data_IF_098869173571
#
_entry.id   IF_098869173571
#
_cell.length_a   1.000
_cell.length_b   1.000
_cell.length_c   1.000
_cell.angle_alpha   90.00
_cell.angle_beta   90.00
_cell.angle_gamma   90.00
#
_symmetry.space_group_name_H-M   'P 1'
#
loop_
_entity.id
_entity.type
_entity.pdbx_description
1 polymer ?
#
# COMPACT_ATOMS: atom_id res chain seq x y z
N UNK A 1 43.58 12.71 89.18
CA UNK A 1 44.17 13.36 87.73
C UNK A 1 45.73 12.92 88.36
N UNK A 2 46.08 11.98 87.11
CA UNK A 2 48.06 12.20 87.13
C UNK A 2 48.60 11.32 86.66
N UNK A 3 48.88 11.15 85.06
CA UNK A 3 50.63 10.93 85.10
C UNK A 3 50.76 9.42 85.29
N UNK A 4 51.79 8.89 84.07
CA UNK A 4 52.54 7.44 84.03
C UNK A 4 51.33 6.35 84.32
N UNK A 5 51.78 5.33 83.32
CA UNK A 5 52.85 4.81 82.19
C UNK A 5 54.05 3.67 82.56
N UNK A 6 53.91 2.72 81.94
CA UNK A 6 54.75 1.15 82.26
C UNK A 6 55.20 0.75 81.32
N UNK A 7 56.08 -0.04 81.18
CA UNK A 7 56.85 -0.66 79.40
C UNK A 7 56.99 -1.68 79.94
N UNK A 8 57.76 -2.95 79.00
CA UNK A 8 58.08 -2.31 77.82
C UNK A 8 57.75 -3.58 76.43
N UNK A 9 58.26 -4.22 75.55
CA UNK A 9 59.36 -4.77 75.25
C UNK A 9 59.90 -5.07 73.83
N UNK A 10 61.32 -5.12 73.54
CA UNK A 10 61.60 -5.18 71.98
C UNK A 10 62.33 -6.59 72.04
N UNK A 11 61.89 -6.93 70.57
CA UNK A 11 62.39 -8.47 70.21
C UNK A 11 62.86 -8.60 69.03
N UNK A 12 64.02 -8.76 68.24
CA UNK A 12 64.80 -8.99 66.85
C UNK A 12 64.12 -8.83 65.42
N UNK A 13 64.56 -8.25 64.61
CA UNK A 13 64.64 -8.54 63.12
C UNK A 13 65.92 -9.27 63.20
N UNK A 14 66.44 -10.10 61.99
CA UNK A 14 65.76 -10.03 60.33
C UNK A 14 65.55 -11.56 59.55
N UNK A 15 65.09 -11.29 58.73
CA UNK A 15 65.10 -12.46 57.41
C UNK A 15 64.34 -11.42 56.26
N UNK A 16 65.58 -11.47 54.99
CA UNK A 16 65.19 -11.92 53.54
C UNK A 16 63.75 -11.90 52.74
N UNK A 17 63.76 -11.33 51.95
CA UNK A 17 63.01 -12.13 50.46
C UNK A 17 61.49 -13.10 50.30
N UNK A 18 60.66 -12.55 49.92
CA UNK A 18 60.02 -12.49 48.98
C UNK A 18 58.90 -11.79 48.13
N UNK A 19 59.03 -11.92 46.39
CA UNK A 19 58.32 -11.40 45.68
C UNK A 19 56.52 -11.95 45.43
N UNK A 20 55.79 -10.77 45.89
CA UNK A 20 54.43 -11.20 45.31
C UNK A 20 53.52 -9.73 45.38
N UNK A 21 54.39 -8.79 44.82
CA UNK A 21 53.60 -7.19 43.90
C UNK A 21 53.19 -8.12 42.24
N UNK A 22 51.81 -7.68 42.31
CA UNK A 22 51.40 -8.16 40.53
C UNK A 22 49.26 -8.64 40.57
N UNK A 23 49.33 -9.37 41.64
CA UNK A 23 47.98 -10.18 41.82
C UNK A 23 46.89 -9.23 41.94
N UNK A 24 46.95 -8.22 42.41
CA UNK A 24 45.62 -7.50 43.03
C UNK A 24 45.16 -6.61 41.63
N UNK A 25 46.48 -5.76 40.85
CA UNK A 25 46.19 -4.62 40.21
C UNK A 25 45.04 -5.35 38.47
N UNK A 26 45.53 -7.08 38.59
CA UNK A 26 44.53 -7.44 37.45
C UNK A 26 43.68 -7.55 37.39
N UNK A 27 42.82 -7.55 38.32
CA UNK A 27 41.20 -7.69 38.77
C UNK A 27 40.17 -7.08 38.65
N UNK A 28 41.16 -5.58 38.82
CA UNK A 28 40.23 -3.93 38.91
C UNK A 28 40.11 -3.72 37.38
N UNK A 29 41.15 -4.27 36.21
CA UNK A 29 41.23 -3.97 35.17
C UNK A 29 40.31 -4.82 34.04
N UNK A 30 39.91 -6.31 34.49
CA UNK A 30 39.15 -6.88 33.84
C UNK A 30 37.49 -6.11 33.90
N UNK A 31 37.21 -6.22 34.81
CA UNK A 31 35.71 -5.40 35.61
C UNK A 31 35.64 -4.35 34.85
N UNK A 32 36.40 -3.44 34.30
CA UNK A 32 36.47 -2.47 33.41
C UNK A 32 35.85 -2.31 31.97
N UNK A 33 36.48 -3.53 31.20
CA UNK A 33 36.18 -3.74 29.57
C UNK A 33 34.85 -4.88 29.46
N UNK A 34 34.14 -5.14 30.51
CA UNK A 34 32.90 -5.66 30.26
C UNK A 34 31.38 -4.79 29.70
N UNK A 35 31.94 -3.28 30.03
CA UNK A 35 30.74 -2.17 30.05
C UNK A 35 30.62 -1.98 28.55
N UNK A 36 31.02 -1.98 27.63
CA UNK A 36 30.79 -1.93 25.72
C UNK A 36 30.03 -3.14 25.37
N UNK A 37 29.20 -3.45 25.76
CA UNK A 37 27.92 -4.02 25.08
C UNK A 37 27.13 -3.06 24.23
N UNK A 38 27.55 -2.98 23.06
CA UNK A 38 26.78 -1.90 21.64
C UNK A 38 25.27 -2.20 21.78
N UNK A 39 24.53 -1.41 22.20
CA UNK A 39 22.81 -1.22 22.22
C UNK A 39 22.15 -1.88 20.90
N UNK A 40 21.86 -2.94 20.60
CA UNK A 40 21.53 -2.95 19.29
C UNK A 40 20.06 -2.65 19.78
N UNK A 41 19.48 -1.42 19.10
CA UNK A 41 18.57 -1.05 18.60
C UNK A 41 17.77 -1.80 17.72
N UNK A 42 16.43 -2.21 18.26
CA UNK A 42 15.49 -3.07 17.79
C UNK A 42 14.96 -1.96 16.38
N UNK A 43 14.96 -1.98 14.99
CA UNK A 43 14.16 -1.48 14.22
C UNK A 43 12.63 -1.19 14.67
N UNK A 44 12.01 -0.23 15.03
CA UNK A 44 10.74 -0.03 15.26
C UNK A 44 10.06 -0.44 14.49
N UNK A 45 8.75 -1.06 14.24
CA UNK A 45 7.37 -1.83 13.47
C UNK A 45 7.06 -1.17 13.34
N UNK A 46 6.80 -0.26 12.01
CA UNK A 46 5.94 1.35 11.85
C UNK A 46 4.40 0.79 10.68
N UNK A 47 4.24 -0.50 10.51
CA UNK A 47 3.20 -0.75 9.67
C UNK A 47 3.38 -2.47 9.35
N UNK A 48 2.41 -2.76 8.43
CA UNK A 48 2.20 -4.45 8.04
C UNK A 48 2.15 -4.12 7.00
N UNK A 49 2.47 -5.22 5.65
CA UNK A 49 2.07 -6.09 4.70
C UNK A 49 0.57 -6.18 4.31
N UNK A 50 -0.28 -5.86 3.95
CA UNK A 50 -2.01 -5.96 3.89
C UNK A 50 -2.06 -6.73 2.50
N UNK A 51 -1.36 -6.32 1.41
CA UNK A 51 -1.50 -7.55 0.37
C UNK A 51 -0.26 -7.15 -0.62
N UNK A 52 0.10 -8.44 -0.81
CA UNK A 52 1.21 -8.86 -2.11
C UNK A 52 0.44 -9.63 -3.34
N UNK A 53 1.14 -9.12 -4.43
CA UNK A 53 1.14 -9.47 -6.11
C UNK A 53 2.64 -9.57 -6.37
N UNK A 54 2.32 -10.35 -7.15
CA UNK A 54 3.98 -11.12 -8.26
C UNK A 54 5.09 -11.14 -7.03
N UNK A 55 5.86 -10.39 -7.39
CA UNK A 55 7.71 -10.87 -6.66
C UNK A 55 7.85 -9.21 -6.25
N UNK A 56 7.94 -9.29 -4.98
CA UNK A 56 8.71 -8.08 -4.12
C UNK A 56 9.56 -8.68 -3.13
N UNK A 57 10.69 -7.47 -2.50
CA UNK A 57 11.67 -7.65 -1.25
C UNK A 57 11.53 -6.89 -0.37
N UNK A 58 11.57 -6.67 0.81
CA UNK A 58 11.99 -6.01 1.76
C UNK A 58 13.66 -6.37 2.11
N UNK A 59 14.29 -5.33 1.98
CA UNK A 59 15.84 -4.80 2.12
C UNK A 59 15.73 -3.96 3.69
N UNK A 60 16.72 -5.15 4.67
CA UNK A 60 16.87 -4.51 5.80
C UNK A 60 17.89 -4.57 6.04
N UNK A 61 18.44 -4.15 7.27
CA UNK A 61 19.93 -3.86 7.96
C UNK A 61 19.88 -5.17 8.28
N UNK A 62 19.33 -6.29 8.83
CA UNK A 62 19.61 -7.72 9.38
C UNK A 62 19.85 -8.52 7.90
N UNK A 63 19.08 -8.32 7.01
CA UNK A 63 19.02 -9.20 5.46
C UNK A 63 17.84 -9.05 4.88
N UNK A 64 17.81 -9.32 4.05
CA UNK A 64 16.74 -9.17 2.46
C UNK A 64 15.70 -10.09 3.21
N UNK A 65 14.12 -10.06 2.75
CA UNK A 65 13.09 -10.73 2.85
C UNK A 65 12.39 -10.77 1.86
N UNK A 66 11.28 -11.81 1.41
CA UNK A 66 10.31 -11.43 0.75
C UNK A 66 8.55 -11.09 1.91
N UNK A 67 7.97 -10.43 1.35
CA UNK A 67 6.62 -9.60 2.09
C UNK A 67 5.52 -10.58 2.05
N UNK A 68 5.33 -10.89 3.46
CA UNK A 68 4.01 -11.97 4.03
C UNK A 68 2.98 -11.14 4.31
N UNK A 69 2.09 -11.41 4.29
CA UNK A 69 0.52 -10.77 4.70
C UNK A 69 0.17 -10.90 5.83
N UNK A 70 0.49 -9.79 6.92
CA UNK A 70 0.45 -9.50 8.01
C UNK A 70 2.07 -9.58 8.52
N UNK A 71 2.99 -9.82 7.59
CA UNK A 71 4.34 -9.61 7.81
C UNK A 71 4.48 -8.09 8.77
N UNK A 72 5.51 -7.73 9.35
CA UNK A 72 5.81 -6.64 9.80
C UNK A 72 6.99 -5.86 9.16
N UNK A 73 6.37 -4.50 8.98
CA UNK A 73 7.42 -3.38 7.96
C UNK A 73 7.47 -2.21 9.18
N UNK A 74 9.31 -1.92 9.29
CA UNK A 74 10.30 -1.40 9.99
C UNK A 74 10.67 -0.26 9.43
N UNK A 75 11.12 0.80 10.60
CA UNK A 75 11.84 1.96 10.13
C UNK A 75 13.18 1.50 9.63
N UNK A 76 13.02 2.13 8.23
CA UNK A 76 14.61 1.51 7.49
C UNK A 76 14.48 0.99 6.45
N UNK A 77 13.19 0.13 6.53
CA UNK A 77 13.19 -1.01 5.13
C UNK A 77 12.64 -0.22 3.96
N UNK A 78 13.43 -0.65 3.09
CA UNK A 78 13.20 -0.84 1.58
C UNK A 78 12.59 -1.80 0.85
N UNK A 79 11.42 -1.51 0.29
CA UNK A 79 10.76 -2.10 -0.08
C UNK A 79 10.98 -2.04 -2.29
N UNK A 80 11.08 -3.05 -2.24
CA UNK A 80 11.40 -3.12 -4.14
C UNK A 80 10.39 -4.12 -4.62
N UNK A 81 9.53 -3.66 -5.91
CA UNK A 81 8.79 -4.64 -6.78
C UNK A 81 9.30 -4.84 -8.11
N UNK A 82 9.04 -5.36 -8.44
CA UNK A 82 9.51 -6.58 -9.71
C UNK A 82 8.24 -5.63 -10.61
N UNK A 83 8.14 -6.30 -11.90
CA UNK A 83 7.57 -5.91 -13.22
C UNK A 83 6.36 -6.26 -13.10
N UNK A 84 5.73 -7.17 -12.29
CA UNK A 84 4.50 -7.89 -11.60
C UNK A 84 4.34 -7.49 -10.40
N UNK A 85 5.35 -6.70 -9.37
CA UNK A 85 5.20 -6.99 -8.06
C UNK A 85 4.37 -5.91 -7.33
N UNK A 86 3.78 -6.27 -6.36
CA UNK A 86 2.74 -5.11 -6.03
C UNK A 86 2.83 -4.93 -4.28
N UNK A 87 2.87 -4.30 -3.37
CA UNK A 87 2.69 -3.95 -2.51
C UNK A 87 2.07 -3.40 -1.77
N UNK A 88 1.22 -3.53 -0.84
CA UNK A 88 0.14 -2.57 -0.13
C UNK A 88 0.63 -2.52 1.67
N UNK A 89 0.84 -1.54 2.31
CA UNK A 89 1.35 -1.59 3.42
C UNK A 89 0.50 -0.75 4.17
N UNK A 90 -0.09 -1.26 5.36
CA UNK A 90 -0.72 -0.56 6.55
C UNK A 90 0.23 0.19 7.36
N UNK A 91 0.25 1.51 8.07
CA UNK A 91 0.97 2.38 8.90
C UNK A 91 0.21 2.36 10.05
N UNK A 92 1.51 2.34 11.32
CA UNK A 92 0.20 2.65 12.32
C UNK A 92 -0.05 3.70 13.02
N UNK A 93 -0.14 5.01 12.00
CA UNK A 93 -1.23 5.75 12.62
C UNK A 93 -2.39 5.73 10.97
N UNK A 94 -2.63 4.59 10.40
CA UNK A 94 -3.82 4.32 9.48
C UNK A 94 -3.48 4.73 8.14
N UNK A 95 -2.41 5.66 7.66
CA UNK A 95 -2.05 6.05 6.70
C UNK A 95 -1.39 4.08 5.38
N UNK A 96 -2.24 4.72 4.27
CA UNK A 96 -1.75 3.38 3.19
C UNK A 96 -0.89 3.54 1.92
N UNK A 97 -0.08 2.59 1.64
CA UNK A 97 0.59 3.07 0.69
C UNK A 97 0.51 1.60 -0.03
N UNK A 98 -0.09 1.79 -1.67
CA UNK A 98 0.75 0.68 -2.91
C UNK A 98 2.04 1.36 -3.44
N UNK A 99 2.78 0.09 -3.18
CA UNK A 99 3.91 -0.14 -3.90
C UNK A 99 3.23 -0.78 -5.27
N UNK A 100 3.65 0.17 -6.69
CA UNK A 100 3.15 -0.84 -7.64
C UNK A 100 4.71 -1.07 -8.57
N UNK A 101 4.52 -2.09 -9.59
CA UNK A 101 5.52 -2.42 -10.31
C UNK A 101 6.75 -1.80 -10.99
N UNK A 102 7.75 -2.30 -10.73
CA UNK A 102 9.47 -1.71 -10.66
C UNK A 102 9.28 -0.58 -9.74
N UNK A 103 8.89 -0.26 -8.61
CA UNK A 103 9.07 0.28 -7.70
C UNK A 103 10.22 0.41 -6.45
N UNK A 104 10.72 1.08 -5.82
CA UNK A 104 11.76 1.36 -4.68
C UNK A 104 10.98 2.51 -4.02
N UNK A 105 10.41 1.57 -2.83
CA UNK A 105 9.81 2.74 -1.89
C UNK A 105 10.44 2.48 -0.34
N UNK A 106 10.61 3.31 0.33
CA UNK A 106 12.24 3.23 1.42
C UNK A 106 11.18 4.18 2.73
N UNK A 107 11.41 3.79 3.69
CA UNK A 107 10.82 4.67 5.32
C UNK A 107 12.05 4.79 5.84
N UNK A 108 12.22 6.31 5.46
CA UNK A 108 13.83 6.79 6.27
C UNK A 108 13.44 7.25 8.12
N UNK A 109 12.20 7.70 8.01
CA UNK A 109 11.76 8.29 9.64
C UNK A 109 10.24 7.53 9.93
N UNK A 110 9.68 7.27 10.62
CA UNK A 110 8.07 6.93 10.95
C UNK A 110 8.06 6.49 12.58
N UNK A 111 7.92 7.92 13.31
CA UNK A 111 7.51 8.23 14.83
C UNK A 111 5.59 8.76 14.61
N UNK A 112 5.01 8.12 15.11
CA UNK A 112 3.47 8.49 15.82
C UNK A 112 3.33 8.22 17.01
N UNK A 113 2.73 9.01 17.92
CA UNK A 113 2.18 8.95 19.05
C UNK A 113 0.74 9.09 18.88
N UNK A 114 -0.31 8.20 19.54
CA UNK A 114 -1.78 8.67 19.78
C UNK A 114 -1.80 9.72 20.66
N UNK A 115 -0.91 9.92 21.78
CA UNK A 115 -0.79 10.42 22.67
C UNK A 115 -0.67 11.53 22.55
N UNK A 116 0.20 11.82 21.61
CA UNK A 116 1.05 13.53 20.89
C UNK A 116 0.92 13.32 19.64
N UNK A 117 0.34 13.42 19.05
CA UNK A 117 -0.40 13.38 17.57
C UNK A 117 0.77 14.90 16.79
N UNK A 118 1.14 15.28 17.21
CA UNK A 118 2.20 16.60 16.88
C UNK A 118 3.72 16.77 17.33
N UNK A 119 3.88 15.61 17.78
CA UNK A 119 5.43 14.90 18.19
C UNK A 119 5.41 14.16 16.72
N UNK A 120 4.49 13.84 16.59
CA UNK A 120 4.68 12.79 15.22
C UNK A 120 5.89 13.51 14.39
N UNK A 121 6.24 12.26 13.10
CA UNK A 121 7.74 12.55 12.46
C UNK A 121 7.41 11.43 10.81
N UNK A 122 6.90 11.59 9.77
CA UNK A 122 6.83 11.07 8.52
C UNK A 122 7.78 11.18 7.61
N UNK A 123 9.03 10.59 7.39
CA UNK A 123 10.21 10.76 6.25
C UNK A 123 10.20 9.97 5.35
N UNK A 124 9.64 9.44 4.22
CA UNK A 124 9.43 8.42 3.30
C UNK A 124 9.91 8.66 1.90
N UNK A 125 10.89 7.67 1.06
CA UNK A 125 11.25 8.11 -0.14
C UNK A 125 10.34 6.92 -1.39
N UNK A 126 10.49 7.70 -2.68
CA UNK A 126 9.98 6.83 -3.51
C UNK A 126 11.63 7.04 -4.96
N UNK A 127 11.88 6.03 -4.85
CA UNK A 127 13.53 6.36 -5.35
C UNK A 127 13.19 5.92 -6.95
N UNK A 128 12.19 5.35 -7.10
CA UNK A 128 11.94 4.68 -8.31
C UNK A 128 10.66 4.32 -8.64
N UNK A 129 9.99 4.46 -9.73
CA UNK A 129 8.60 3.66 -9.97
C UNK A 129 7.43 4.33 -9.87
N UNK A 130 6.11 3.74 -9.02
CA UNK A 130 4.92 4.20 -8.92
C UNK A 130 4.56 3.59 -7.55
N UNK A 131 3.92 4.56 -6.93
CA UNK A 131 3.42 4.65 -5.28
C UNK A 131 2.03 5.75 -5.49
N UNK A 132 1.36 5.07 -5.23
CA UNK A 132 0.36 5.75 -4.06
C UNK A 132 -0.34 6.14 -2.63
N UNK A 133 -0.11 7.31 -2.28
CA UNK A 133 -0.39 7.11 -0.80
C UNK A 133 -1.60 7.87 -0.08
N UNK A 134 -1.87 7.59 0.95
CA UNK A 134 -2.77 8.08 1.34
C UNK A 134 -2.76 8.39 3.17
N UNK A 135 -2.93 9.40 3.21
CA UNK A 135 -1.85 9.95 4.69
C UNK A 135 -2.92 9.48 5.56
N UNK A 136 -2.24 9.04 6.36
CA UNK A 136 -2.51 8.65 8.34
C UNK A 136 -3.15 9.85 8.96
N UNK A 137 -3.15 9.72 10.28
CA UNK A 137 -3.30 10.39 11.47
C UNK A 137 -1.62 10.97 11.66
N UNK A 138 -0.85 10.78 11.49
CA UNK A 138 0.69 11.57 11.85
C UNK A 138 0.80 12.70 10.60
N UNK A 139 0.44 12.58 9.51
CA UNK A 139 0.62 13.88 8.60
C UNK A 139 -0.58 14.71 8.53
N UNK A 140 -2.07 14.37 9.10
CA UNK A 140 -3.18 15.37 9.43
C UNK A 140 -2.47 16.05 11.00
N UNK A 141 -2.50 15.45 11.68
CA UNK A 141 -1.58 16.50 13.19
C UNK A 141 -0.39 17.15 12.44
N UNK A 142 0.56 16.61 12.49
CA UNK A 142 1.92 17.32 12.55
C UNK A 142 2.51 17.67 10.87
N UNK A 143 1.95 18.34 10.07
CA UNK A 143 1.88 18.59 8.54
C UNK A 143 3.42 19.06 7.87
N UNK A 144 3.89 20.08 8.86
CA UNK A 144 5.15 20.48 8.72
C UNK A 144 6.21 19.37 9.26
N UNK A 145 5.69 18.14 9.64
CA UNK A 145 6.52 17.18 9.65
C UNK A 145 6.77 15.77 9.00
N UNK A 146 5.51 15.84 8.14
CA UNK A 146 5.83 14.42 6.87
C UNK A 146 6.44 15.09 6.00
N UNK A 147 6.65 13.84 5.08
CA UNK A 147 7.70 14.63 4.02
C UNK A 147 7.69 13.12 3.30
N UNK A 148 7.39 13.08 1.40
CA UNK A 148 8.09 12.43 0.56
C UNK A 148 8.54 12.85 -0.24
N UNK A 149 10.23 12.13 -0.22
CA UNK A 149 10.71 12.52 -1.25
C UNK A 149 10.70 11.68 -2.36
N UNK A 150 11.91 12.23 -3.32
CA UNK A 150 12.17 11.59 -4.67
C UNK A 150 13.42 11.72 -4.68
N UNK A 151 14.14 11.55 -6.13
CA UNK A 151 15.71 11.59 -6.30
C UNK A 151 15.86 13.34 -6.69
N UNK A 152 14.59 13.87 -7.22
CA UNK A 152 14.19 15.22 -7.51
C UNK A 152 13.30 16.67 -6.57
N UNK A 153 12.55 16.00 -6.28
CA UNK A 153 11.63 16.90 -5.53
C UNK A 153 11.23 16.37 -4.01
N UNK A 154 11.19 17.11 -3.06
CA UNK A 154 10.17 16.82 -1.69
C UNK A 154 8.75 17.06 -2.55
N UNK A 155 7.60 16.50 -1.51
CA UNK A 155 6.42 16.78 -1.54
C UNK A 155 6.16 16.57 -0.29
N UNK A 156 5.14 17.83 0.52
CA UNK A 156 4.57 17.87 1.37
C UNK A 156 2.97 18.03 1.28
N UNK A 157 2.54 16.98 2.07
CA UNK A 157 0.88 17.14 2.27
C UNK A 157 0.00 17.52 3.35
N UNK A 158 -1.19 17.70 3.50
CA UNK A 158 -2.06 17.98 4.29
C UNK A 158 -3.36 17.14 4.28
N UNK A 159 -3.48 15.84 4.82
CA UNK A 159 -4.82 14.94 4.67
C UNK A 159 -5.51 15.04 3.37
N UNK A 160 -4.25 14.15 3.07
CA UNK A 160 -4.04 13.87 0.96
C UNK A 160 -3.82 12.50 0.79
N UNK A 161 -4.58 12.21 -0.66
CA UNK A 161 -4.57 11.30 -1.64
C UNK A 161 -3.71 11.68 -2.54
N UNK A 162 -2.90 11.11 -3.04
CA UNK A 162 -1.52 11.09 -4.53
C UNK A 162 -1.36 10.23 -4.85
N UNK A 163 -1.13 10.46 -6.02
CA UNK A 163 -0.05 9.00 -6.34
C UNK A 163 1.51 9.92 -7.02
N UNK A 164 2.09 9.03 -6.92
CA UNK A 164 3.59 9.73 -7.37
C UNK A 164 4.11 8.64 -8.59
N UNK A 165 4.93 9.30 -9.10
CA UNK A 165 5.63 8.63 -10.64
C UNK A 165 6.87 9.12 -10.60
N UNK A 166 7.87 8.06 -10.93
CA UNK A 166 9.52 8.61 -10.76
C UNK A 166 10.09 7.58 -11.50
N UNK A 167 10.43 8.53 -12.88
CA UNK A 167 11.22 7.78 -13.20
C UNK A 167 12.75 8.96 -13.26
N UNK A 168 13.78 8.75 -14.36
CA UNK A 168 15.34 8.87 -14.16
C UNK A 168 15.24 10.41 -14.29
N UNK A 169 14.33 11.06 -15.04
CA UNK A 169 14.36 12.37 -15.94
C UNK A 169 12.87 13.42 -15.66
N UNK A 170 11.62 12.84 -15.22
CA UNK A 170 10.38 13.20 -14.87
C UNK A 170 9.50 12.53 -13.36
N UNK A 171 9.29 13.26 -12.48
CA UNK A 171 8.94 13.07 -11.53
C UNK A 171 7.18 14.07 -12.05
N UNK A 172 6.36 13.19 -11.85
CA UNK A 172 4.71 13.37 -12.09
C UNK A 172 3.91 13.17 -10.55
N UNK A 173 3.04 13.93 -10.11
CA UNK A 173 2.73 13.90 -9.15
C UNK A 173 1.19 14.26 -9.44
N UNK A 174 -0.07 13.20 -9.22
CA UNK A 174 -1.60 13.76 -8.99
C UNK A 174 -2.48 13.67 -7.84
N UNK A 175 -3.36 14.53 -7.58
CA UNK A 175 -3.82 14.27 -6.33
C UNK A 175 -5.93 13.98 -6.47
N UNK A 176 -6.15 13.08 -5.67
CA UNK A 176 -7.53 12.65 -5.86
C UNK A 176 -7.82 13.32 -4.48
N UNK A 177 -7.31 13.45 -3.27
CA UNK A 177 -8.23 14.20 -1.99
C UNK A 177 -7.24 15.22 -1.92
N UNK A 178 -7.39 15.90 -0.92
CA UNK A 178 -6.47 17.54 -0.20
C UNK A 178 -5.96 17.72 -1.12
N UNK A 179 -4.24 18.27 -0.52
CA UNK A 179 -3.47 18.95 -1.66
C UNK A 179 -1.79 18.29 -1.58
N UNK A 180 -1.04 18.64 -2.40
CA UNK A 180 0.19 18.30 -2.08
C UNK A 180 0.98 19.65 -2.42
N UNK A 181 2.02 19.97 -1.91
CA UNK A 181 3.08 20.99 -2.47
C UNK A 181 4.29 20.38 -2.86
N UNK A 182 4.85 20.49 -3.65
CA UNK A 182 5.87 20.14 -4.41
C UNK A 182 6.74 21.29 -4.38
N UNK A 183 8.39 20.61 -4.44
CA UNK A 183 9.40 21.64 -4.95
C UNK A 183 10.52 20.86 -4.81
N UNK A 184 11.09 21.38 -6.08
CA UNK A 184 12.39 20.80 -6.59
C UNK A 184 13.68 21.35 -5.51
N UNK A 185 14.47 20.28 -5.09
CA UNK A 185 15.91 20.44 -4.36
C UNK A 185 16.29 21.84 -4.57
N UNK A 186 17.21 22.49 -3.26
CA UNK A 186 18.32 23.24 -3.65
C UNK A 186 18.63 23.81 -2.23
N UNK A 187 19.17 24.70 -2.05
CA UNK A 187 20.13 25.22 -0.88
C UNK A 187 18.90 25.77 0.58
N UNK A 188 17.56 25.97 0.02
CA UNK A 188 16.28 25.95 0.95
C UNK A 188 15.58 24.44 0.81
N UNK A 189 15.77 23.73 0.02
CA UNK A 189 14.78 22.47 0.11
C UNK A 189 15.98 21.42 0.07
N UNK A 190 16.42 20.92 0.83
CA UNK A 190 17.33 19.60 1.46
C UNK A 190 16.74 18.64 1.27
N UNK A 191 17.38 17.23 1.17
CA UNK A 191 16.53 16.01 1.35
C UNK A 191 16.44 15.58 2.67
N UNK A 192 17.64 15.84 3.24
CA UNK A 192 17.22 15.34 5.15
C UNK A 192 16.06 16.53 5.86
N UNK A 193 15.41 17.44 4.96
CA UNK A 193 14.81 18.22 5.68
C UNK A 193 13.31 17.32 6.51
N UNK A 194 12.37 18.09 7.14
CA UNK A 194 11.19 17.64 7.12
C UNK A 194 10.39 18.52 6.88
N UNK A 195 8.73 18.12 6.39
CA UNK A 195 7.64 18.78 6.11
C UNK A 195 7.93 19.65 4.57
N UNK A 196 7.06 20.96 4.30
CA UNK A 196 6.87 21.29 3.05
C UNK A 196 8.28 22.04 2.81
N UNK A 197 8.66 22.16 2.02
CA UNK A 197 9.71 23.14 1.27
C UNK A 197 9.25 24.29 0.59
N UNK A 198 8.91 25.39 1.72
CA UNK A 198 8.24 27.02 1.46
C UNK A 198 9.27 27.52 0.69
N UNK A 199 9.50 27.50 -0.25
CA UNK A 199 10.51 28.06 -1.33
C UNK A 199 9.72 28.76 -3.06
N UNK A 200 10.43 30.07 -3.28
CA UNK A 200 9.86 30.43 -4.41
C UNK A 200 9.71 29.85 -5.65
N UNK A 201 10.30 28.56 -5.53
CA UNK A 201 10.45 27.23 -6.31
C UNK A 201 8.89 26.24 -6.42
N UNK A 202 8.07 26.30 -4.92
CA UNK A 202 7.36 25.36 -4.59
C UNK A 202 6.24 25.83 -5.55
N UNK A 203 5.24 24.28 -5.46
CA UNK A 203 4.05 24.53 -6.21
C UNK A 203 2.48 24.40 -5.58
N UNK A 204 1.26 24.08 -5.07
CA UNK A 204 0.24 23.71 -4.81
C UNK A 204 0.00 22.82 -5.82
N UNK A 205 -0.33 21.75 -5.54
CA UNK A 205 -1.95 21.51 -6.21
C UNK A 205 -2.49 20.45 -5.39
N UNK A 206 -3.85 20.96 -5.61
CA UNK A 206 -5.28 20.27 -4.92
C UNK A 206 -5.97 19.41 -5.94
N UNK A 207 -7.17 18.93 -4.87
CA UNK A 207 -7.93 17.88 -5.55
C UNK A 207 -8.95 18.67 -6.45
N UNK A 208 -9.45 20.02 -6.39
CA UNK A 208 -10.13 20.98 -7.28
C UNK A 208 -9.43 21.39 -8.58
N UNK A 209 -8.34 21.26 -8.82
CA UNK A 209 -7.62 21.13 -9.97
C UNK A 209 -7.63 20.37 -10.74
N UNK A 210 -8.96 19.49 -11.21
CA UNK A 210 -9.47 18.76 -11.41
C UNK A 210 -8.69 18.02 -13.10
N UNK A 211 -7.78 17.52 -13.25
CA UNK A 211 -7.81 16.82 -14.34
C UNK A 211 -6.12 17.14 -14.48
N UNK A 212 -5.23 17.60 -13.55
CA UNK A 212 -4.31 18.47 -13.37
C UNK A 212 -3.47 17.38 -12.87
N UNK A 213 -1.52 17.30 -13.06
CA UNK A 213 -0.75 16.79 -12.71
C UNK A 213 -0.05 17.90 -12.32
N UNK A 214 0.93 17.69 -11.50
CA UNK A 214 1.93 18.56 -11.00
C UNK A 214 3.37 17.81 -11.49
N UNK A 215 4.39 18.22 -12.19
CA UNK A 215 5.36 17.26 -13.11
C UNK A 215 6.73 18.71 -12.85
N UNK A 216 7.41 17.60 -12.32
CA UNK A 216 8.40 18.36 -12.23
C UNK A 216 9.69 17.11 -13.18
N UNK A 217 10.28 18.08 -14.47
CA UNK A 217 11.56 17.70 -15.02
C UNK A 217 13.21 17.57 -14.65
N UNK A 218 13.85 17.25 -15.14
CA UNK A 218 15.43 17.31 -14.57
C UNK A 218 15.68 18.44 -15.45
N UNK A 219 16.31 19.80 -14.38
CA UNK A 219 16.71 20.44 -15.08
C UNK A 219 15.77 21.64 -15.27
N UNK A 220 14.35 21.45 -15.48
CA UNK A 220 13.44 22.96 -14.97
C UNK A 220 13.33 23.54 -13.80
N UNK A 221 13.31 25.08 -14.45
CA UNK A 221 13.45 25.85 -12.75
C UNK A 221 12.54 25.67 -11.71
N UNK A 222 11.01 25.51 -11.88
CA UNK A 222 9.91 25.04 -11.23
C UNK A 222 9.52 23.76 -12.11
N UNK A 223 8.07 23.38 -11.18
CA UNK A 223 7.48 22.37 -11.36
C UNK A 223 6.16 22.80 -12.04
N UNK A 224 5.91 22.49 -12.98
CA UNK A 224 4.94 22.72 -13.93
C UNK A 224 3.16 22.31 -14.03
N UNK A 225 2.32 22.70 -14.44
CA UNK A 225 0.83 21.75 -14.23
C UNK A 225 0.88 21.42 -15.78
N UNK A 226 0.80 19.96 -15.43
CA UNK A 226 0.70 19.02 -17.05
C UNK A 226 -0.95 19.13 -16.89
N UNK A 227 -1.98 18.84 -18.21
CA UNK A 227 -3.40 18.10 -18.03
C UNK A 227 -3.24 16.32 -17.75
N UNK A 228 -3.51 16.45 -17.03
CA UNK A 228 -4.03 14.50 -16.97
C UNK A 228 -5.40 14.36 -18.16
N UNK A 229 -4.98 14.48 -18.97
CA UNK A 229 -6.52 14.23 -19.96
C UNK A 229 -7.03 12.60 -19.74
N UNK A 230 -8.21 13.39 -19.59
CA UNK A 230 -9.33 12.13 -19.11
C UNK A 230 -9.39 11.98 -20.61
N UNK A 231 -9.45 10.45 -20.92
CA UNK A 231 -9.96 9.69 -21.91
C UNK A 231 -11.36 9.75 -22.11
N UNK A 232 -12.22 10.48 -23.07
CA UNK A 232 -13.37 10.79 -23.36
C UNK A 232 -14.08 11.79 -22.50
N UNK A 233 -13.66 13.03 -22.39
CA UNK A 233 -14.49 14.57 -21.92
C UNK A 233 -14.06 15.31 -23.31
N UNK A 234 -14.86 15.22 -23.95
CA UNK A 234 -15.60 16.40 -25.01
C UNK A 234 -17.13 16.93 -24.76
N UNK A 235 -17.26 17.65 -25.13
CA UNK A 235 -18.73 18.64 -24.95
C UNK A 235 -19.72 18.22 -24.11
N UNK A 236 -19.50 18.45 -22.90
CA UNK A 236 -19.99 18.96 -21.58
C UNK A 236 -21.31 19.49 -21.89
N UNK A 237 -21.95 20.57 -23.01
CA UNK A 237 -23.10 21.38 -23.86
C UNK A 237 -23.73 19.96 -23.87
N UNK A 238 -23.84 18.73 -24.64
CA UNK A 238 -24.47 17.86 -24.97
C UNK A 238 -25.43 17.23 -24.61
N UNK A 239 -25.51 16.87 -23.08
CA UNK A 239 -25.39 16.29 -21.87
C UNK A 239 -26.74 17.34 -21.47
N UNK A 240 -26.81 18.41 -21.73
CA UNK A 240 -28.27 19.47 -20.66
C UNK A 240 -29.32 19.05 -22.25
N UNK A 241 -29.36 18.31 -23.01
CA UNK A 241 -30.11 18.43 -24.15
C UNK A 241 -31.09 17.03 -23.88
N UNK A 242 -29.92 15.58 -22.97
CA UNK A 242 -30.73 14.42 -23.37
C UNK A 242 -31.36 14.85 -22.20
N UNK A 243 -31.20 15.00 -20.39
CA UNK A 243 -31.95 14.88 -19.28
C UNK A 243 -33.03 15.25 -19.54
N UNK A 244 -33.71 16.00 -20.79
CA UNK A 244 -35.12 16.50 -21.06
C UNK A 244 -35.99 15.60 -21.69
N UNK A 245 -35.54 14.33 -22.21
CA UNK A 245 -36.01 13.43 -22.62
C UNK A 245 -36.59 12.49 -21.86
N UNK A 246 -35.59 12.17 -20.77
CA UNK A 246 -35.98 10.98 -20.00
C UNK A 246 -36.56 10.80 -19.03
N UNK A 247 -37.23 12.20 -18.72
CA UNK A 247 -38.33 12.23 -17.65
C UNK A 247 -39.70 12.40 -17.78
N UNK A 248 -39.81 12.04 -19.17
CA UNK A 248 -41.48 11.65 -19.37
C UNK A 248 -41.70 9.71 -19.23
N UNK A 249 -40.57 9.23 -19.20
CA UNK A 249 -41.22 7.47 -19.02
C UNK A 249 -40.70 7.06 -17.66
N UNK A 250 -41.68 7.84 -16.94
CA UNK A 250 -41.41 7.27 -14.96
C UNK A 250 -42.53 7.00 -14.88
N UNK A 251 -43.29 5.45 -15.19
CA UNK A 251 -45.13 5.40 -14.66
C UNK A 251 -44.87 3.48 -14.50
N UNK A 252 -44.16 3.23 -13.92
CA UNK A 252 -44.68 1.96 -12.81
C UNK A 252 -44.02 1.39 -12.27
N UNK A 253 -43.97 0.55 -11.12
CA UNK A 253 -42.88 -0.10 -10.29
C UNK A 253 -43.44 -1.96 -11.06
N UNK A 254 -42.07 -2.78 -10.76
CA UNK A 254 -42.77 -4.17 -10.94
C UNK A 254 -41.33 -4.42 -9.66
N UNK A 255 -42.17 -4.96 -8.57
CA UNK A 255 -41.49 -6.08 -7.98
C UNK A 255 -41.81 -7.04 -8.52
N UNK A 256 -41.16 -8.19 -8.49
CA UNK A 256 -40.89 -10.05 -9.01
C UNK A 256 -41.10 -10.64 -7.88
N UNK A 257 -42.55 -11.26 -7.84
CA UNK A 257 -42.17 -12.63 -6.03
C UNK A 257 -41.68 -13.25 -6.45
N UNK A 258 -39.91 -13.82 -6.56
CA UNK A 258 -39.35 -14.86 -6.58
C UNK A 258 -38.35 -15.15 -5.17
N UNK A 259 -38.50 -14.26 -4.34
CA UNK A 259 -37.16 -14.82 -2.96
C UNK A 259 -38.14 -15.88 -2.05
N UNK A 260 -38.98 -16.93 -2.68
CA UNK A 260 -38.91 -18.11 -1.63
C UNK A 260 -39.19 -19.25 -2.26
N UNK A 261 -37.99 -19.65 -2.62
CA UNK A 261 -37.83 -21.16 -2.84
C UNK A 261 -36.33 -21.34 -3.27
N UNK A 262 -35.25 -21.21 -2.78
CA UNK A 262 -33.76 -22.01 -2.84
C UNK A 262 -33.40 -21.84 -1.78
N UNK A 263 -32.44 -23.41 -1.50
CA UNK A 263 -32.01 -23.96 -0.79
C UNK A 263 -30.11 -23.63 -0.27
N UNK A 264 -30.15 -22.46 -1.17
CA UNK A 264 -28.79 -21.63 -0.40
C UNK A 264 -28.49 -20.55 0.22
N UNK A 265 -29.77 -19.91 1.15
CA UNK A 265 -29.31 -19.46 1.82
C UNK A 265 -28.80 -19.90 3.23
N UNK A 266 -27.95 -21.03 3.40
CA UNK A 266 -27.43 -21.83 4.35
C UNK A 266 -25.41 -21.52 4.33
N UNK A 267 -25.40 -20.05 2.88
CA UNK A 267 -23.92 -19.45 3.33
C UNK A 267 -24.42 -18.62 4.17
N UNK A 268 -23.94 -18.41 5.15
CA UNK A 268 -23.81 -17.41 6.18
C UNK A 268 -23.58 -15.49 5.71
N UNK A 269 -24.45 -14.59 6.51
CA UNK A 269 -24.12 -13.38 5.76
C UNK A 269 -23.00 -12.58 5.25
N UNK A 270 -21.77 -13.25 4.59
CA UNK A 270 -20.64 -12.99 4.42
C UNK A 270 -20.69 -11.49 3.17
N UNK A 271 -20.51 -10.58 4.01
CA UNK A 271 -20.53 -9.41 2.74
C UNK A 271 -19.16 -9.00 2.05
N UNK A 272 -18.86 -10.10 1.15
CA UNK A 272 -18.11 -9.72 0.05
C UNK A 272 -18.27 -8.50 -0.17
N UNK A 273 -17.08 -7.24 -0.64
CA UNK A 273 -17.45 -5.87 -1.40
C UNK A 273 -16.32 -5.71 -1.95
N UNK A 274 -16.59 -5.70 -3.30
CA UNK A 274 -15.59 -4.97 -4.23
C UNK A 274 -15.40 -3.91 -3.92
N UNK A 275 -14.26 -3.45 -3.46
CA UNK A 275 -13.34 -2.06 -2.88
C UNK A 275 -12.38 -1.41 -4.57
N UNK A 276 -13.00 -0.28 -4.60
CA UNK A 276 -12.10 0.25 -5.76
C UNK A 276 -11.20 1.51 -5.20
N UNK A 277 -9.89 2.01 -5.82
CA UNK A 277 -9.12 2.63 -4.82
C UNK A 277 -9.50 4.19 -5.80
N UNK A 278 -10.15 4.35 -6.60
CA UNK A 278 -10.89 5.75 -7.07
C UNK A 278 -12.12 5.82 -5.70
N UNK A 279 -11.99 7.15 -5.66
CA UNK A 279 -13.14 7.68 -4.48
C UNK A 279 -14.32 8.13 -5.20
N UNK A 280 -14.19 8.60 -6.40
CA UNK A 280 -15.61 9.14 -6.90
C UNK A 280 -16.21 8.35 -7.62
N UNK A 281 -17.49 8.37 -7.72
CA UNK A 281 -18.44 7.57 -8.35
C UNK A 281 -18.10 7.14 -9.98
N UNK A 282 -18.02 6.25 -10.43
CA UNK A 282 -17.44 5.77 -11.94
C UNK A 282 -18.78 5.40 -12.09
N UNK A 283 -19.15 6.17 -13.78
CA UNK A 283 -20.53 6.18 -14.62
C UNK A 283 -20.38 4.57 -14.86
N UNK A 284 -21.67 3.82 -14.73
CA UNK A 284 -21.98 2.57 -14.36
C UNK A 284 -21.36 1.72 -13.54
N UNK A 285 -20.59 1.81 -12.79
CA UNK A 285 -20.38 0.96 -11.32
C UNK A 285 -21.17 1.04 -10.47
N UNK A 286 -21.77 0.13 -10.37
CA UNK A 286 -22.78 0.11 -8.92
C UNK A 286 -22.10 -1.36 -8.34
N UNK A 287 -21.24 -1.62 -8.74
CA UNK A 287 -20.72 -2.69 -8.21
C UNK A 287 -19.54 -2.55 -6.58
N UNK A 288 -18.85 -2.00 -7.07
CA UNK A 288 -17.55 -1.35 -6.75
C UNK A 288 -17.94 0.00 -5.49
N UNK A 289 -17.26 -0.15 -4.30
CA UNK A 289 -16.97 1.10 -3.46
C UNK A 289 -16.05 1.87 -3.18
N UNK A 290 -16.00 2.97 -2.71
CA UNK A 290 -14.09 3.34 -2.05
C UNK A 290 -13.60 3.01 -1.29
N UNK A 291 -12.49 2.28 -1.45
CA UNK A 291 -11.65 1.90 -0.30
C UNK A 291 -11.55 2.24 1.06
N UNK A 292 -11.22 3.24 1.59
CA UNK A 292 -11.88 3.65 2.85
C UNK A 292 -12.80 3.19 3.32
N UNK A 293 -13.77 3.16 2.53
CA UNK A 293 -15.61 2.89 2.95
C UNK A 293 -15.45 1.03 3.09
N UNK A 294 -15.18 0.25 1.85
CA UNK A 294 -14.78 -0.79 1.75
C UNK A 294 -13.95 -1.16 3.09
N UNK A 295 -13.00 -0.91 3.42
CA UNK A 295 -12.10 -1.55 4.71
C UNK A 295 -12.87 -1.41 6.00
N UNK A 296 -13.86 -0.44 6.04
CA UNK A 296 -14.35 -0.14 7.51
C UNK A 296 -15.44 -1.49 7.84
N UNK A 297 -14.61 -1.45 8.55
CA UNK A 297 -14.94 -3.87 9.07
C UNK A 297 -14.65 -4.72 8.59
N UNK A 298 -13.73 -4.23 7.45
CA UNK A 298 -13.73 -5.49 6.39
C UNK A 298 -11.75 -5.59 6.49
N UNK A 299 -10.95 -6.52 5.91
CA UNK A 299 -9.67 -7.26 5.30
C UNK A 299 -10.18 -6.72 3.92
N UNK A 300 -8.91 -7.15 3.16
CA UNK A 300 -8.66 -7.37 2.18
C UNK A 300 -8.13 -8.53 1.70
N UNK A 301 -8.76 -9.16 0.99
CA UNK A 301 -8.27 -11.24 0.66
C UNK A 301 -7.53 -10.61 -1.09
N UNK A 302 -8.14 -10.03 -1.85
CA UNK A 302 -7.07 -10.22 -3.10
C UNK A 302 -7.83 -8.68 -4.00
N UNK A 303 -6.43 -8.55 -4.65
CA UNK A 303 -6.43 -7.51 -5.96
C UNK A 303 -5.96 -7.04 -6.11
N UNK A 304 -5.95 -6.24 -7.52
CA UNK A 304 -4.79 -5.91 -8.69
C UNK A 304 -4.11 -4.55 -8.18
N UNK A 305 -4.21 -3.65 -7.55
CA UNK A 305 -4.18 -2.28 -6.69
C UNK A 305 -4.62 -1.26 -7.36
N UNK A 306 -6.28 -1.70 -8.26
CA UNK A 306 -6.94 -0.41 -8.90
C UNK A 306 -8.24 -1.04 -8.17
N UNK A 307 -8.54 -2.47 -7.78
CA UNK A 307 -9.64 -3.31 -7.80
C UNK A 307 -9.66 -4.09 -6.38
N UNK A 308 -9.79 -4.16 -5.05
CA UNK A 308 -9.90 -5.23 -4.11
C UNK A 308 -10.83 -5.76 -3.56
N UNK A 309 -11.06 -7.26 -3.31
CA UNK A 309 -12.02 -7.70 -2.83
C UNK A 309 -11.95 -7.69 -1.42
N UNK A 310 -13.14 -7.40 -0.53
CA UNK A 310 -12.81 -7.06 0.87
C UNK A 310 -13.89 -8.33 1.53
N UNK A 311 -13.73 -8.52 2.62
CA UNK A 311 -14.24 -9.72 3.52
C UNK A 311 -14.11 -9.19 5.00
N UNK A 312 -15.28 -9.43 5.93
CA UNK A 312 -15.58 -9.61 6.98
C UNK A 312 -14.44 -10.34 7.65
N UNK A 313 -13.33 -10.52 8.91
CA UNK A 313 -12.48 -11.23 8.91
C UNK A 313 -13.01 -12.29 9.77
N UNK A 314 -14.30 -12.58 10.24
CA UNK A 314 -14.38 -13.07 11.21
C UNK A 314 -15.60 -14.73 10.88
N UNK A 315 -15.76 -14.67 9.28
CA UNK A 315 -16.66 -15.77 8.70
C UNK A 315 -15.42 -16.57 7.67
N UNK A 316 -15.38 -17.27 7.78
CA UNK A 316 -14.42 -18.89 7.25
C UNK A 316 -16.03 -19.02 6.41
N UNK A 317 -16.04 -19.39 5.37
CA UNK A 317 -16.89 -19.67 4.49
C UNK A 317 -16.42 -21.20 3.45
N UNK A 318 -17.07 -22.52 4.80
CA UNK A 318 -16.91 -23.61 4.25
C UNK A 318 -18.33 -23.68 2.95
N UNK A 319 -17.82 -24.90 2.43
CA UNK A 319 -18.94 -25.07 1.14
C UNK A 319 -19.91 -26.09 1.62
N UNK A 320 -21.38 -25.56 1.55
CA UNK A 320 -22.27 -26.35 2.81
C UNK A 320 -22.60 -27.78 1.75
N UNK A 321 -21.30 -28.36 1.16
CA UNK A 321 -21.32 -29.99 0.97
C UNK A 321 -20.12 -30.34 0.40
N UNK A 322 -19.52 -31.19 0.66
CA UNK A 322 -18.25 -32.24 0.90
C UNK A 322 -18.06 -32.59 -0.49
N UNK A 323 -18.70 -31.75 -1.57
CA UNK A 323 -18.50 -31.66 -3.47
C UNK A 323 -16.91 -31.32 -3.47
N UNK A 324 -16.52 -32.17 -4.30
CA UNK A 324 -15.19 -31.96 -4.56
C UNK A 324 -14.94 -31.23 -5.98
N UNK A 325 -16.16 -30.94 -6.73
CA UNK A 325 -16.49 -29.46 -7.65
C UNK A 325 -17.38 -28.35 -6.91
N UNK A 326 -17.26 -27.48 -7.45
CA UNK A 326 -18.36 -26.18 -7.35
C UNK A 326 -18.29 -25.32 -8.43
N UNK A 327 -19.68 -24.71 -8.94
CA UNK A 327 -19.93 -23.86 -10.19
C UNK A 327 -20.56 -22.44 -9.66
N UNK A 328 -19.49 -22.37 -9.81
CA UNK A 328 -20.04 -20.16 -9.93
C UNK A 328 -20.78 -19.93 -10.90
N UNK A 329 -21.94 -18.99 -10.73
CA UNK A 329 -22.54 -18.47 -12.29
C UNK A 329 -22.09 -17.16 -11.54
N UNK A 330 -21.98 -16.32 -12.45
CA UNK A 330 -22.25 -14.77 -12.72
C UNK A 330 -23.69 -14.12 -12.22
N UNK A 331 -23.48 -13.58 -11.37
CA UNK A 331 -24.64 -12.18 -10.23
C UNK A 331 -24.65 -10.75 -10.91
N UNK A 332 -23.49 -10.36 -10.68
CA UNK A 332 -23.80 -9.38 -11.23
C UNK A 332 -22.16 -8.56 -12.06
N UNK A 333 -21.80 -7.43 -12.54
CA UNK A 333 -20.56 -7.27 -12.81
C UNK A 333 -20.64 -5.97 -13.14
N UNK A 334 -19.26 -5.56 -13.78
CA UNK A 334 -19.01 -3.98 -13.74
C UNK A 334 -17.51 -4.15 -15.16
N UNK A 335 -17.74 -3.28 -16.22
CA UNK A 335 -16.31 -3.95 -17.32
C UNK A 335 -16.01 -2.56 -18.14
N UNK A 336 -15.17 -3.03 -18.35
CA UNK A 336 -14.77 -1.46 -19.15
C UNK A 336 -13.49 -1.94 -20.27
N UNK A 337 -12.98 -1.80 -21.16
CA UNK A 337 -12.30 -2.23 -22.14
C UNK A 337 -11.06 -0.74 -22.63
N UNK A 338 -9.81 -1.24 -23.07
CA UNK A 338 -9.04 0.69 -23.54
C UNK A 338 -8.81 -0.11 -25.09
N UNK A 339 -9.67 0.95 -25.49
CA UNK A 339 -9.40 0.96 -27.45
C UNK A 339 -7.83 1.41 -27.56
N UNK A 340 -8.19 1.70 -28.84
CA UNK A 340 -6.51 1.63 -29.67
C UNK A 340 -6.15 3.02 -28.99
N UNK A 341 -6.57 3.76 -28.89
CA UNK A 341 -6.30 5.15 -28.17
C UNK A 341 -6.08 5.38 -27.16
N UNK A 342 -6.02 4.11 -26.25
CA UNK A 342 -6.09 4.38 -24.98
C UNK A 342 -7.28 4.17 -24.00
N UNK A 343 -7.87 4.68 -23.93
CA UNK A 343 -9.43 5.15 -23.94
C UNK A 343 -10.08 4.18 -23.33
N UNK A 344 -10.64 4.65 -22.17
CA UNK A 344 -11.72 3.72 -21.45
C UNK A 344 -12.61 3.23 -21.62
N UNK A 345 -13.63 2.70 -22.81
CA UNK A 345 -14.89 2.35 -23.31
C UNK A 345 -15.49 1.56 -22.32
N UNK A 346 -16.28 2.07 -21.93
CA UNK A 346 -17.80 0.60 -21.77
C UNK A 346 -18.11 -0.43 -21.74
N UNK A 347 -18.44 -1.79 -21.02
CA UNK A 347 -17.89 -3.07 -21.99
C UNK A 347 -19.84 -3.53 -20.83
N UNK A 348 -20.02 -4.62 -21.62
CA UNK A 348 -21.09 -5.37 -21.34
C UNK A 348 -20.25 -6.31 -20.95
N UNK A 349 -20.39 -7.29 -19.69
CA UNK A 349 -20.23 -8.91 -19.72
C UNK A 349 -21.71 -9.72 -20.12
N UNK A 350 -21.43 -10.20 -21.26
CA UNK A 350 -22.60 -10.99 -21.72
C UNK A 350 -22.77 -12.48 -21.44
N UNK A 351 -22.20 -12.82 -20.32
CA UNK A 351 -21.94 -14.83 -19.85
C UNK A 351 -20.92 -14.74 -19.18
N UNK A 352 -20.86 -15.15 -17.81
CA UNK A 352 -19.99 -15.63 -17.15
C UNK A 352 -19.62 -17.17 -16.45
N UNK A 353 -18.94 -18.18 -16.29
CA UNK A 353 -18.91 -19.17 -15.55
C UNK A 353 -17.25 -19.63 -14.76
N UNK A 354 -17.21 -19.54 -13.76
CA UNK A 354 -15.77 -20.32 -12.96
C UNK A 354 -16.40 -22.05 -12.38
N UNK A 355 -15.72 -22.69 -12.93
CA UNK A 355 -16.14 -24.09 -12.75
C UNK A 355 -14.36 -24.16 -11.76
N UNK A 356 -14.27 -25.39 -10.52
CA UNK A 356 -13.53 -25.49 -9.78
C UNK A 356 -13.51 -26.66 -9.32
N UNK A 357 -12.76 -27.64 -9.70
CA UNK A 357 -12.76 -29.21 -8.88
C UNK A 357 -11.46 -29.03 -8.06
N UNK A 358 -11.43 -29.06 -6.69
CA UNK A 358 -10.48 -29.10 -5.61
C UNK A 358 -10.37 -30.59 -5.37
N UNK A 359 -10.53 -31.48 -6.02
CA UNK A 359 -10.44 -32.90 -5.75
C UNK A 359 -9.00 -32.99 -7.17
N UNK A 360 -9.63 -32.55 -8.17
CA UNK A 360 -8.70 -32.70 -9.36
C UNK A 360 -7.31 -31.22 -9.37
N UNK A 361 -7.79 -30.53 -8.32
CA UNK A 361 -7.10 -29.22 -8.52
C UNK A 361 -6.93 -28.30 -9.44
N UNK A 362 -7.61 -28.59 -10.24
CA UNK A 362 -8.20 -27.84 -11.59
C UNK A 362 -9.53 -26.43 -11.68
N UNK A 363 -8.88 -25.48 -12.51
CA UNK A 363 -10.26 -24.90 -12.78
C UNK A 363 -10.70 -24.69 -14.41
N UNK A 364 -11.61 -24.17 -14.57
CA UNK A 364 -11.99 -23.86 -15.85
C UNK A 364 -13.50 -22.62 -15.78
N UNK A 365 -12.95 -21.38 -16.38
CA UNK A 365 -13.46 -20.21 -16.71
C UNK A 365 -13.90 -20.02 -18.02
N UNK A 366 -15.30 -19.21 -18.04
CA UNK A 366 -15.23 -18.42 -19.38
C UNK A 366 -16.13 -16.70 -19.36
N UNK A 367 -15.94 -15.98 -20.08
CA UNK A 367 -16.31 -14.53 -20.07
C UNK A 367 -16.40 -14.40 -21.24
N UNK A 368 -17.83 -14.51 -21.27
CA UNK A 368 -18.38 -13.28 -22.67
C UNK A 368 -18.45 -11.65 -22.40
N UNK A 369 -17.96 -10.97 -23.20
CA UNK A 369 -17.72 -9.47 -22.83
C UNK A 369 -18.01 -8.66 -24.72
N UNK A 370 -19.16 -7.62 -24.67
CA UNK A 370 -19.38 -7.18 -25.78
C UNK A 370 -19.13 -5.37 -25.45
N UNK A 371 -18.57 -5.12 -26.48
CA UNK A 371 -18.81 -3.27 -26.19
C UNK A 371 -18.72 -2.72 -27.70
N UNK A 372 -18.84 -1.58 -27.87
CA UNK A 372 -18.91 -0.82 -28.95
C UNK A 372 -17.99 -0.76 -29.79
N UNK A 373 -17.90 -1.11 -31.08
CA UNK A 373 -17.14 -1.13 -31.64
C UNK A 373 -16.08 -3.02 -32.27
N UNK A 374 -16.89 -3.52 -31.16
CA UNK A 374 -15.68 -4.52 -31.17
C UNK A 374 -16.73 -6.05 -31.01
N UNK A 375 -17.72 -6.14 -30.67
CA UNK A 375 -18.82 -6.98 -30.90
C UNK A 375 -18.38 -7.91 -29.82
N UNK A 376 -19.24 -9.22 -29.97
CA UNK A 376 -19.27 -10.21 -28.41
C UNK A 376 -17.45 -11.12 -28.57
N UNK A 377 -16.56 -10.93 -27.60
CA UNK A 377 -15.55 -11.31 -27.34
C UNK A 377 -15.57 -12.52 -26.49
N UNK A 378 -15.23 -13.72 -26.61
CA UNK A 378 -14.93 -14.48 -25.47
C UNK A 378 -13.41 -15.05 -25.26
N UNK A 379 -13.44 -14.51 -23.73
CA UNK A 379 -12.21 -15.22 -22.70
C UNK A 379 -12.83 -17.02 -22.33
N UNK A 380 -11.97 -17.66 -22.62
CA UNK A 380 -11.90 -18.66 -21.96
C UNK A 380 -10.09 -19.15 -21.27
N UNK A 381 -10.32 -19.98 -20.43
CA UNK A 381 -9.18 -19.87 -19.36
C UNK A 381 -9.24 -21.54 -18.39
N UNK A 382 -8.64 -22.31 -18.65
CA UNK A 382 -8.21 -23.74 -17.61
C UNK A 382 -6.88 -23.94 -17.28
N UNK A 383 -7.13 -24.48 -16.31
CA UNK A 383 -5.36 -25.00 -15.69
C UNK A 383 -5.69 -25.48 -13.90
N UNK A 384 -4.00 -25.46 -13.56
CA UNK A 384 -4.22 -26.13 -12.15
C UNK A 384 -4.42 -25.06 -11.24
N UNK A 385 -4.95 -25.53 -10.23
CA UNK A 385 -4.93 -24.88 -8.76
C UNK A 385 -3.69 -25.07 -7.56
N UNK A 386 -2.75 -24.37 -7.18
CA UNK A 386 -1.35 -24.64 -6.15
C UNK A 386 -1.85 -25.23 -5.38
N UNK A 387 -1.68 -25.71 -4.62
CA UNK A 387 -2.38 -26.70 -3.48
C UNK A 387 -1.49 -26.04 -2.14
N UNK A 388 -0.51 -25.28 -2.06
CA UNK A 388 0.16 -24.66 -0.58
C UNK A 388 -0.37 -22.86 -0.84
N UNK A 389 -1.20 -22.79 -1.68
CA UNK A 389 -1.36 -20.90 -1.86
C UNK A 389 -2.75 -20.90 -2.52
N UNK A 390 -3.49 -21.61 -2.85
CA UNK A 390 -4.37 -21.38 -3.72
C UNK A 390 -4.86 -20.87 -4.88
N UNK A 391 -3.70 -20.23 -5.58
CA UNK A 391 -2.86 -19.63 -7.22
C UNK A 391 -3.57 -20.49 -7.90
N UNK A 392 -4.25 -19.84 -9.20
CA UNK A 392 -4.75 -20.31 -10.67
C UNK A 392 -3.65 -19.89 -11.03
N UNK A 393 -3.26 -21.42 -11.58
CA UNK A 393 -2.66 -21.31 -12.72
C UNK A 393 -2.69 -21.88 -14.04
N UNK A 394 -3.49 -21.14 -14.78
CA UNK A 394 -3.42 -21.17 -16.21
C UNK A 394 -2.48 -20.71 -17.48
N UNK A 395 -2.38 -21.91 -18.33
CA UNK A 395 -2.38 -21.17 -20.23
C UNK A 395 -2.93 -20.22 -20.36
N UNK A 396 -2.23 -19.09 -20.83
CA UNK A 396 -2.59 -18.19 -21.97
C UNK A 396 -2.46 -17.85 -23.16
N UNK A 397 -2.80 -18.22 -24.02
CA UNK A 397 -2.61 -17.63 -25.12
C UNK A 397 -3.09 -18.27 -26.49
N UNK A 398 -4.04 -17.39 -27.63
CA UNK A 398 -4.06 -17.91 -28.80
C UNK A 398 -3.62 -19.63 -28.92
N UNK A 399 -4.51 -20.19 -29.62
CA UNK A 399 -4.60 -21.53 -29.64
C UNK A 399 -4.25 -21.22 -31.61
N UNK A 400 -2.35 -21.09 -32.01
CA UNK A 400 -2.27 -20.78 -33.43
C UNK A 400 -2.86 -22.20 -34.27
N UNK A 401 -3.83 -22.00 -35.32
CA UNK A 401 -4.64 -22.73 -36.02
C UNK A 401 -2.95 -23.48 -36.94
N UNK A 402 -3.36 -24.79 -37.27
CA UNK A 402 -2.01 -25.02 -38.11
C UNK A 402 -1.77 -24.65 -39.15
#
# INVERSE_FOLDING_TARGET
>A
MNIQAISASTVHAPASLARVGGAVALWCLALFFCAFTPWVHAAQVVGEVTLIIGKASIERPSGNSEPQKGGSVQEGDVIRTNDNGHVHIRFIDGALVSVRPNSVFRIHEFKYSPSDPAASVVRLSLDAGEARSISGAAAQAAKERFRLNTPLVAIGVKGTDFVTQVSKDVIRVTVNQGAIVMAPFDSLCKADALGICNTLRAKELTAEMLGQALVYRLGSPDPSFQNVGKPGQADSTKLLQLDRQVREAADKPLASDTEAKNPLNAVGSNRLIWGRWARDPIANDQLTVPFLEAMRGNEVTVGDGYYFLFREPSQINLLPTLSTKTDFGLKSSSAYYRNAANEMVPATVVSGSLSIDFGAKTFATQLGLSAEGTGLQSFSQSGSINPNTGIFLGRAGPEAAP
#
